data_IF_844795286638
#
_entry.id   IF_844795286638
#
_cell.length_a   1.000
_cell.length_b   1.000
_cell.length_c   1.000
_cell.angle_alpha   90.00
_cell.angle_beta   90.00
_cell.angle_gamma   90.00
#
_symmetry.space_group_name_H-M   'P 1'
#
loop_
_entity.id
_entity.type
_entity.pdbx_description
1 polymer ?
#
# COMPACT_ATOMS: atom_id res chain seq x y z
N UNK A 1 27.11 17.24 8.05
CA UNK A 1 26.14 18.29 8.99
C UNK A 1 24.94 18.71 8.30
N UNK A 2 24.02 18.06 9.70
CA UNK A 2 22.24 18.45 9.23
C UNK A 2 21.58 17.49 7.84
N UNK A 3 21.55 16.07 8.77
CA UNK A 3 20.34 15.12 8.55
C UNK A 3 19.63 14.89 9.41
N UNK A 4 18.51 15.76 9.56
CA UNK A 4 17.91 16.07 11.05
C UNK A 4 16.46 16.96 10.87
N UNK A 5 15.71 16.31 10.66
CA UNK A 5 14.08 17.32 9.93
C UNK A 5 13.29 16.84 9.50
N UNK A 6 13.68 15.49 8.36
CA UNK A 6 12.15 14.89 7.63
C UNK A 6 11.50 14.07 8.77
N UNK A 7 11.60 13.24 9.76
CA UNK A 7 11.51 12.37 10.73
C UNK A 7 9.55 12.56 11.29
N UNK A 8 9.00 13.60 10.72
CA UNK A 8 7.33 13.72 11.41
C UNK A 8 6.36 14.41 10.43
N UNK A 9 6.75 14.12 9.30
CA UNK A 9 5.61 15.30 7.90
C UNK A 9 5.69 14.08 6.78
N UNK A 10 4.26 13.41 6.93
CA UNK A 10 3.88 12.92 5.95
C UNK A 10 4.03 13.57 4.49
N UNK A 11 4.41 12.64 3.51
CA UNK A 11 4.87 13.15 1.78
C UNK A 11 3.68 12.16 1.63
N UNK A 12 3.61 13.07 0.28
CA UNK A 12 3.12 11.93 -1.53
C UNK A 12 4.24 12.78 -2.44
N UNK A 13 4.00 11.69 -3.23
CA UNK A 13 5.04 11.68 -4.67
C UNK A 13 4.84 13.01 -5.32
N UNK A 14 5.72 13.73 -6.03
CA UNK A 14 5.42 14.99 -6.63
C UNK A 14 4.39 14.66 -7.58
N UNK A 15 4.67 13.56 -8.55
CA UNK A 15 3.35 13.27 -9.39
C UNK A 15 2.05 13.34 -9.25
N UNK A 16 1.60 13.40 -7.60
CA UNK A 16 0.52 14.24 -7.56
C UNK A 16 -0.28 15.55 -7.86
N UNK A 17 1.47 16.44 -8.55
CA UNK A 17 0.98 17.25 -9.14
C UNK A 17 0.90 17.60 -10.38
N UNK A 18 1.08 16.62 -11.37
CA UNK A 18 1.30 16.80 -12.64
C UNK A 18 -0.56 17.21 -13.16
N UNK A 19 -0.06 18.16 -14.10
CA UNK A 19 -1.02 18.84 -14.70
C UNK A 19 -1.20 20.26 -14.08
N UNK A 20 -1.06 20.24 -12.41
CA UNK A 20 -0.94 21.40 -12.07
C UNK A 20 -0.81 23.22 -12.53
N UNK A 21 0.52 22.95 -13.29
CA UNK A 21 0.68 24.14 -13.65
C UNK A 21 0.19 24.73 -14.95
N UNK A 22 -0.09 24.10 -15.90
CA UNK A 22 -0.90 24.31 -16.96
C UNK A 22 -2.69 24.62 -16.72
N UNK A 23 -3.10 24.04 -15.42
CA UNK A 23 -4.54 23.85 -14.64
C UNK A 23 -4.34 25.56 -14.35
N UNK A 24 -3.46 25.28 -13.69
CA UNK A 24 -3.13 27.07 -12.98
C UNK A 24 -3.47 27.82 -13.76
N UNK A 25 -2.67 28.01 -14.74
CA UNK A 25 -2.36 28.71 -15.85
C UNK A 25 -3.35 29.65 -16.85
N UNK A 26 -4.37 28.25 -17.20
CA UNK A 26 -5.92 27.96 -17.73
C UNK A 26 -6.60 29.11 -17.24
N UNK A 27 -6.49 28.94 -16.17
CA UNK A 27 -7.47 29.31 -14.66
C UNK A 27 -7.14 30.85 -14.12
N UNK A 28 -5.86 31.42 -15.10
CA UNK A 28 -5.49 32.72 -14.97
C UNK A 28 -4.44 33.03 -13.72
N UNK A 29 -3.98 31.85 -13.05
CA UNK A 29 -3.10 32.06 -11.69
C UNK A 29 -1.60 32.22 -12.18
N UNK A 30 -0.41 32.19 -11.18
CA UNK A 30 0.67 32.30 -11.14
C UNK A 30 0.94 30.42 -10.48
N UNK A 31 1.15 29.59 -10.90
CA UNK A 31 1.61 27.64 -10.10
C UNK A 31 2.52 28.39 -9.28
N UNK A 32 3.37 28.83 -9.73
CA UNK A 32 4.66 29.26 -8.87
C UNK A 32 4.90 30.01 -7.53
N UNK A 33 3.73 31.11 -8.16
CA UNK A 33 3.51 31.79 -6.84
C UNK A 33 2.53 30.88 -5.81
N UNK A 34 1.28 30.13 -5.82
CA UNK A 34 1.02 29.04 -5.37
C UNK A 34 2.02 28.28 -4.46
N UNK A 35 2.85 27.08 -5.25
CA UNK A 35 3.87 26.36 -4.58
C UNK A 35 4.88 27.46 -3.64
N UNK A 36 5.27 28.42 -3.91
CA UNK A 36 6.29 28.98 -2.80
C UNK A 36 5.66 29.19 -1.70
N UNK A 37 4.07 29.91 -1.97
CA UNK A 37 3.07 30.52 -0.54
C UNK A 37 3.66 29.07 0.12
N UNK A 38 2.94 28.28 0.01
CA UNK A 38 3.05 26.63 0.18
C UNK A 38 4.19 26.11 0.44
N UNK A 39 5.59 26.70 0.41
CA UNK A 39 6.82 26.16 0.79
C UNK A 39 7.17 25.11 0.22
N UNK A 40 6.68 25.23 -1.27
CA UNK A 40 7.04 23.84 -2.65
C UNK A 40 7.81 24.85 -3.12
N UNK A 41 9.08 24.34 -3.66
CA UNK A 41 9.63 24.66 -4.71
C UNK A 41 9.88 24.26 -5.97
N UNK A 42 9.03 25.30 -6.90
CA UNK A 42 8.42 25.18 -8.02
C UNK A 42 9.20 24.16 -9.07
N UNK A 43 10.34 23.79 -8.78
CA UNK A 43 11.16 22.88 -9.73
C UNK A 43 10.75 21.14 -9.30
N UNK A 44 9.79 20.88 -7.86
CA UNK A 44 9.41 19.54 -7.96
C UNK A 44 8.50 19.25 -8.83
N UNK A 45 7.59 19.95 -10.00
CA UNK A 45 6.75 19.61 -10.91
C UNK A 45 7.45 19.21 -11.96
N UNK A 46 9.14 19.07 -12.19
CA UNK A 46 10.20 18.86 -12.99
C UNK A 46 10.44 17.50 -12.98
N UNK A 47 10.09 16.58 -11.26
CA UNK A 47 10.20 15.49 -11.01
C UNK A 47 9.33 14.70 -10.42
N UNK A 48 9.00 13.85 -11.06
CA UNK A 48 7.58 12.94 -10.36
C UNK A 48 8.23 11.71 -9.47
N UNK A 49 9.32 11.36 -9.05
CA UNK A 49 9.73 10.55 -8.12
C UNK A 49 10.54 11.54 -6.48
N UNK A 50 10.34 12.80 -6.78
CA UNK A 50 9.99 13.21 -5.65
C UNK A 50 8.84 13.26 -4.84
N UNK A 51 9.39 13.73 -3.54
CA UNK A 51 8.26 14.11 -2.53
C UNK A 51 8.30 15.22 -1.92
N UNK A 52 6.70 15.68 -1.58
CA UNK A 52 6.18 16.89 -0.50
C UNK A 52 5.43 16.07 0.00
N UNK A 53 5.53 17.79 1.12
CA UNK A 53 4.60 17.42 2.37
C UNK A 53 3.32 17.80 1.55
N UNK A 54 2.92 16.08 2.66
CA UNK A 54 0.85 15.88 1.91
C UNK A 54 0.10 17.43 2.89
N UNK A 55 0.42 17.88 3.63
CA UNK A 55 -0.05 19.11 4.38
C UNK A 55 -0.23 20.19 3.04
N UNK A 56 1.05 20.41 2.82
CA UNK A 56 1.08 21.26 1.87
C UNK A 56 0.31 21.29 0.47
N UNK A 57 0.90 20.71 -0.10
CA UNK A 57 0.10 19.80 -1.33
C UNK A 57 -1.45 20.09 -0.76
N UNK A 58 -2.24 19.39 0.20
CA UNK A 58 -3.70 19.58 0.12
C UNK A 58 -3.83 21.04 0.42
N UNK A 59 -3.68 21.78 1.36
CA UNK A 59 -4.04 23.01 1.62
C UNK A 59 -3.60 24.22 0.10
N UNK A 60 -2.83 23.50 -0.67
CA UNK A 60 -2.39 24.36 -1.53
C UNK A 60 -3.47 24.19 -2.69
N UNK A 61 -4.14 22.90 -2.85
CA UNK A 61 -5.57 22.52 -3.83
C UNK A 61 -6.47 23.51 -3.25
N UNK A 62 -6.73 23.30 -1.86
CA UNK A 62 -7.84 24.08 -1.62
C UNK A 62 -7.88 25.39 -1.96
N UNK A 63 -6.37 26.33 -1.53
CA UNK A 63 -6.54 27.45 -1.87
C UNK A 63 -6.57 27.53 -3.07
N UNK A 64 -6.05 26.79 -4.12
CA UNK A 64 -5.51 27.10 -5.87
C UNK A 64 -7.45 26.92 -5.77
N UNK A 65 -8.30 26.07 -5.51
CA UNK A 65 -9.63 26.39 -5.84
C UNK A 65 -10.72 27.53 -5.63
N UNK A 66 -10.29 27.71 -4.55
CA UNK A 66 -11.00 28.87 -4.09
C UNK A 66 -10.65 29.94 -4.43
N UNK A 67 -9.06 30.52 -4.57
CA UNK A 67 -8.72 31.69 -5.33
C UNK A 67 -8.72 32.10 -6.96
N UNK A 68 -8.85 30.67 -7.69
CA UNK A 68 -9.03 30.83 -8.78
C UNK A 68 -10.59 30.61 -9.21
N UNK A 69 -11.51 30.48 -8.60
CA UNK A 69 -12.76 30.46 -8.60
C UNK A 69 -13.13 29.05 -9.25
N UNK A 70 -12.51 28.00 -8.98
CA UNK A 70 -12.80 26.75 -9.54
C UNK A 70 -12.77 25.68 -8.78
N UNK A 71 -13.92 25.61 -8.24
CA UNK A 71 -14.92 24.88 -7.13
C UNK A 71 -14.69 22.77 -7.56
N UNK A 72 -14.44 22.52 -8.64
CA UNK A 72 -13.64 21.42 -9.26
C UNK A 72 -12.21 21.51 -9.49
N UNK A 73 -11.70 22.14 -8.83
CA UNK A 73 -10.13 22.16 -9.20
C UNK A 73 -9.07 20.91 -9.62
N UNK A 74 -9.88 19.83 -8.07
CA UNK A 74 -9.51 18.48 -8.04
C UNK A 74 -9.90 17.54 -9.05
N UNK A 75 -10.64 17.71 -9.27
CA UNK A 75 -11.32 16.99 -10.21
C UNK A 75 -10.62 17.17 -11.91
N UNK A 76 -11.03 18.61 -12.24
CA UNK A 76 -10.17 19.01 -13.83
C UNK A 76 -8.59 18.32 -13.22
N UNK A 77 -7.74 19.17 -12.19
CA UNK A 77 -6.33 18.24 -11.92
C UNK A 77 -6.20 16.64 -12.17
N UNK A 78 -7.44 15.55 -11.34
CA UNK A 78 -7.28 14.49 -11.94
C UNK A 78 -7.63 13.72 -13.43
N UNK A 79 -7.98 14.80 -14.36
CA UNK A 79 -7.78 14.60 -15.52
C UNK A 79 -6.72 14.38 -16.96
N UNK A 80 -5.55 15.31 -15.96
CA UNK A 80 -4.43 15.40 -16.22
C UNK A 80 -3.25 13.95 -16.13
N UNK A 81 -3.95 13.64 -15.23
CA UNK A 81 -3.20 12.06 -14.33
C UNK A 81 -3.65 11.22 -15.07
N UNK A 82 -3.02 9.98 -14.88
CA UNK A 82 -3.51 8.17 -15.24
C UNK A 82 -2.53 7.43 -14.24
N UNK A 83 -2.21 6.52 -14.62
CA UNK A 83 -1.92 5.06 -13.41
C UNK A 83 -0.43 5.33 -13.42
N UNK A 84 0.24 6.02 -13.89
CA UNK A 84 2.00 6.35 -13.87
C UNK A 84 2.22 7.26 -12.93
N UNK A 85 1.14 7.92 -12.09
CA UNK A 85 1.70 8.83 -10.45
C UNK A 85 1.66 8.02 -9.94
N UNK A 86 1.30 6.17 -9.52
CA UNK A 86 1.91 6.01 -8.67
C UNK A 86 2.92 5.66 -8.76
N UNK A 87 4.08 5.76 -9.62
CA UNK A 87 5.41 4.99 -10.02
C UNK A 87 5.84 3.69 -10.55
N UNK A 88 6.86 3.52 -9.57
CA UNK A 88 6.87 1.45 -8.94
C UNK A 88 5.85 0.84 -9.19
N UNK A 89 4.78 1.52 -8.66
CA UNK A 89 3.12 0.45 -8.26
C UNK A 89 2.67 0.70 -9.21
N UNK A 90 3.01 1.37 -10.16
CA UNK A 90 1.92 1.39 -11.67
C UNK A 90 2.15 -0.06 -12.19
N UNK A 91 3.45 -0.26 -12.21
CA UNK A 91 3.63 -1.81 -13.19
C UNK A 91 3.35 -2.90 -12.78
N UNK A 92 3.35 -2.86 -11.42
CA UNK A 92 2.42 -3.89 -10.87
C UNK A 92 0.94 -4.31 -11.03
N UNK A 93 0.74 -2.82 -10.80
CA UNK A 93 -1.07 -2.75 -10.99
C UNK A 93 -1.32 -3.39 -12.74
N UNK A 94 -0.74 -2.50 -13.15
CA UNK A 94 -1.16 -3.10 -14.66
C UNK A 94 -0.87 -4.29 -14.92
N UNK A 95 0.51 -4.84 -14.79
CA UNK A 95 0.63 -6.31 -14.75
C UNK A 95 -0.29 -7.42 -14.28
N UNK A 96 -1.11 -6.88 -13.04
CA UNK A 96 -1.97 -7.56 -12.30
C UNK A 96 -2.94 -8.41 -13.47
N UNK A 97 -3.40 -9.97 -12.79
CA UNK A 97 -4.37 -10.44 -13.92
C UNK A 97 -5.47 -10.24 -13.72
N UNK A 98 -6.23 -9.69 -12.29
CA UNK A 98 -7.44 -9.07 -11.96
C UNK A 98 -7.77 -7.89 -11.30
N UNK A 99 -8.97 -7.52 -11.17
CA UNK A 99 -8.66 -6.01 -10.45
C UNK A 99 -8.73 -6.34 -8.94
N UNK A 100 -9.50 -7.73 -8.67
CA UNK A 100 -8.86 -7.99 -7.03
C UNK A 100 -7.29 -8.10 -6.91
N UNK A 101 -6.63 -8.45 -7.80
CA UNK A 101 -5.19 -8.59 -7.50
C UNK A 101 -4.64 -7.19 -7.42
N UNK A 102 -4.76 -6.37 -8.79
CA UNK A 102 -4.47 -5.00 -8.64
C UNK A 102 -5.10 -4.12 -7.63
N UNK A 103 -6.11 -3.94 -6.55
CA UNK A 103 -6.02 -3.85 -5.55
C UNK A 103 -5.95 -4.37 -4.45
N UNK A 104 -5.71 -5.46 -4.01
CA UNK A 104 -4.69 -5.96 -3.22
C UNK A 104 -3.25 -5.32 -3.25
N UNK A 105 -2.52 -5.08 -4.56
CA UNK A 105 -1.17 -4.51 -4.82
C UNK A 105 -1.37 -3.03 -4.53
N UNK A 106 -1.98 -2.87 -4.85
CA UNK A 106 -2.66 -1.07 -4.01
C UNK A 106 -2.60 -1.04 -2.64
N UNK A 107 -3.96 -1.51 -1.80
CA UNK A 107 -3.55 -1.70 -0.37
C UNK A 107 -2.29 -1.95 -0.01
N UNK A 108 -1.78 -2.82 -0.38
CA UNK A 108 -0.34 -3.19 0.08
C UNK A 108 1.16 -2.04 0.14
N UNK A 109 1.27 -1.80 -1.43
CA UNK A 109 2.24 -0.56 -1.73
C UNK A 109 1.55 0.57 -1.78
N UNK A 110 0.85 1.41 -1.90
CA UNK A 110 -0.06 2.43 -2.36
C UNK A 110 0.86 3.60 -1.25
N UNK A 111 1.57 3.39 0.16
CA UNK A 111 2.48 4.27 0.75
C UNK A 111 3.93 4.80 -0.08
N UNK A 112 3.89 3.66 -1.11
CA UNK A 112 5.00 4.28 -2.09
C UNK A 112 4.55 5.34 -2.51
N UNK A 113 3.77 5.85 -2.73
CA UNK A 113 2.32 7.63 -3.24
C UNK A 113 2.76 8.05 -2.06
N UNK A 114 2.18 7.84 -0.92
CA UNK A 114 1.87 8.52 0.26
C UNK A 114 1.71 7.38 1.42
N UNK A 115 2.06 7.27 2.33
CA UNK A 115 1.82 6.66 3.60
C UNK A 115 0.60 7.15 4.40
N UNK A 116 -0.20 8.58 4.07
CA UNK A 116 -1.14 8.86 4.63
C UNK A 116 -2.47 8.36 3.33
N UNK A 117 -2.15 7.56 2.54
CA UNK A 117 -3.56 7.00 1.40
C UNK A 117 -3.84 5.90 2.20
N UNK A 118 -4.83 5.18 2.37
CA UNK A 118 -5.43 3.92 1.96
C UNK A 118 -6.26 3.86 0.96
N UNK A 119 -6.38 2.57 0.80
CA UNK A 119 -7.22 2.05 -0.20
C UNK A 119 -7.82 0.46 0.44
N UNK A 120 -8.40 0.17 0.18
CA UNK A 120 -9.38 -1.19 0.96
C UNK A 120 -10.96 -1.56 0.04
N UNK A 121 -11.00 -2.76 -0.20
CA UNK A 121 -11.94 -3.28 -0.66
C UNK A 121 -12.73 -3.84 0.49
N UNK A 122 -14.07 -3.09 0.87
CA UNK A 122 -14.92 -3.51 2.11
C UNK A 122 -16.50 -3.70 1.47
N UNK A 123 -17.22 -4.19 2.18
CA UNK A 123 -18.29 -4.91 2.39
C UNK A 123 -18.92 -3.45 1.91
N UNK A 124 -19.91 -3.32 1.26
CA UNK A 124 -21.01 -2.60 0.97
C UNK A 124 -21.85 -1.76 1.83
N UNK A 125 -21.90 -0.74 2.00
CA UNK A 125 -22.00 0.38 3.57
C UNK A 125 -23.61 0.62 3.52
N UNK A 126 -24.04 0.39 2.24
CA UNK A 126 -25.39 -0.26 2.14
C UNK A 126 -26.59 -0.86 2.23
N UNK A 127 -25.42 -2.35 2.47
CA UNK A 127 -25.61 -3.52 2.55
C UNK A 127 -26.43 -4.16 0.93
N UNK A 128 -26.18 -3.47 0.13
CA UNK A 128 -26.80 -4.22 -1.61
C UNK A 128 -25.88 -5.30 -1.69
N UNK A 129 -26.85 -6.54 -2.52
CA UNK A 129 -26.46 -7.22 -2.92
C UNK A 129 -25.87 -7.37 -3.71
N UNK A 130 -24.49 -8.44 -4.09
CA UNK A 130 -23.98 -8.54 -5.38
C UNK A 130 -22.80 -7.06 -5.15
N UNK A 131 -22.77 -6.04 -4.57
CA UNK A 131 -22.10 -5.13 -4.69
C UNK A 131 -21.39 -4.61 -3.75
N UNK A 132 -19.90 -4.12 -3.79
CA UNK A 132 -18.34 -3.94 -2.73
C UNK A 132 -17.93 -2.42 -2.83
N UNK A 133 -17.76 -1.74 -1.71
CA UNK A 133 -17.03 -0.63 -1.22
C UNK A 133 -15.70 -0.37 -1.64
N UNK A 134 -15.08 -0.01 -2.80
CA UNK A 134 -13.76 0.38 -2.99
C UNK A 134 -13.96 1.51 -1.90
N UNK A 135 -13.15 1.81 -1.12
CA UNK A 135 -12.83 2.85 -0.19
C UNK A 135 -11.33 3.49 -0.53
N UNK A 136 -11.29 5.14 -0.46
CA UNK A 136 -10.47 5.54 -0.62
C UNK A 136 -10.38 6.13 1.13
N UNK A 137 -9.33 6.70 2.18
CA UNK A 137 -9.02 7.31 2.89
C UNK A 137 -7.95 7.68 2.97
N UNK A 138 -7.80 8.97 3.59
CA UNK A 138 -6.73 8.89 4.13
C UNK A 138 -6.91 9.53 5.51
N UNK A 139 -5.46 9.26 6.17
CA UNK A 139 -5.32 9.49 7.98
C UNK A 139 -4.95 10.91 8.08
N UNK A 140 -6.27 11.57 8.84
CA UNK A 140 -5.86 13.03 9.49
C UNK A 140 -5.18 13.23 10.47
N UNK A 141 -4.62 12.28 11.16
CA UNK A 141 -3.50 12.54 12.44
C UNK A 141 -2.06 13.34 11.17
N UNK A 142 -1.93 12.89 10.01
CA UNK A 142 -1.01 13.23 9.10
C UNK A 142 -1.00 14.55 8.19
N UNK A 143 -2.26 14.91 7.84
CA UNK A 143 -2.70 15.82 7.56
C UNK A 143 -4.34 16.55 7.00
N UNK A 144 -4.29 17.66 7.70
CA UNK A 144 -6.01 17.94 7.62
C UNK A 144 -6.67 17.70 6.58
N UNK A 145 -8.27 17.45 6.37
CA UNK A 145 -8.98 16.90 5.60
C UNK A 145 -9.10 18.23 4.51
N UNK A 146 -8.66 17.93 3.07
CA UNK A 146 -9.37 18.35 1.97
C UNK A 146 -9.72 17.68 1.19
N UNK A 147 -11.08 18.53 0.88
CA UNK A 147 -12.07 18.53 0.02
C UNK A 147 -11.70 18.30 -1.97
N UNK A 148 -10.59 19.17 -2.19
CA UNK A 148 -10.33 18.93 -3.31
C UNK A 148 -9.23 17.87 -3.55
N UNK A 149 -8.55 17.16 -2.74
CA UNK A 149 -7.38 16.41 -2.71
C UNK A 149 -7.99 14.95 -2.61
N UNK A 150 -8.91 15.04 -1.87
CA UNK A 150 -10.30 13.59 -1.98
C UNK A 150 -10.93 13.78 -2.93
N UNK A 151 -11.33 14.92 -3.51
CA UNK A 151 -11.74 14.77 -5.38
C UNK A 151 -10.77 14.52 -6.31
N UNK A 152 -9.65 14.84 -5.94
CA UNK A 152 -8.44 14.60 -7.13
C UNK A 152 -8.28 12.85 -6.46
N UNK A 153 -8.30 12.51 -5.66
CA UNK A 153 -7.83 11.26 -5.51
C UNK A 153 -9.24 9.99 -6.08
N UNK A 154 -9.97 10.78 -6.01
CA UNK A 154 -11.33 9.68 -6.61
C UNK A 154 -11.57 10.06 -7.89
N UNK A 155 -11.06 11.06 -8.50
CA UNK A 155 -11.04 11.73 -9.63
C UNK A 155 -10.15 10.42 -10.37
N UNK A 156 -9.31 10.30 -9.94
CA UNK A 156 -7.46 9.72 -10.08
C UNK A 156 -8.19 8.28 -10.31
N UNK A 157 -8.63 7.73 -9.35
CA UNK A 157 -9.19 6.43 -8.98
C UNK A 157 -10.04 6.03 -10.21
N UNK A 158 -11.40 6.52 -10.49
CA UNK A 158 -12.36 6.32 -11.21
C UNK A 158 -11.73 6.06 -12.98
N UNK A 159 -10.72 7.10 -13.00
CA UNK A 159 -10.16 7.54 -14.68
C UNK A 159 -8.86 6.33 -14.95
N UNK A 160 -8.32 5.32 -13.66
CA UNK A 160 -7.58 5.02 -13.94
C UNK A 160 -8.19 3.03 -14.09
N UNK A 161 -9.58 3.01 -13.14
CA UNK A 161 -10.56 2.14 -13.20
C UNK A 161 -10.83 2.00 -15.18
N UNK A 162 -11.37 2.85 -15.24
CA UNK A 162 -12.08 3.39 -17.09
C UNK A 162 -10.63 2.81 -17.68
N UNK A 163 -9.26 3.08 -17.82
CA UNK A 163 -8.69 3.25 -18.54
C UNK A 163 -7.85 1.69 -18.42
N UNK A 164 -8.24 0.69 -17.57
CA UNK A 164 -8.20 -0.47 -17.63
C UNK A 164 -8.78 -1.99 -17.52
N UNK A 165 -10.21 -1.43 -17.06
CA UNK A 165 -11.27 -1.85 -17.13
C UNK A 165 -12.16 -1.81 -18.71
N UNK A 166 -12.32 -0.91 -18.88
CA UNK A 166 -12.99 -0.05 -20.19
C UNK A 166 -14.11 0.73 -19.59
N UNK A 167 -15.20 1.37 -19.89
CA UNK A 167 -16.27 2.25 -19.81
C UNK A 167 -17.78 1.76 -18.39
N UNK A 168 -17.21 0.33 -19.00
CA UNK A 168 -18.50 -0.62 -18.20
C UNK A 168 -17.81 -0.78 -16.59
N UNK A 169 -17.31 -0.51 -15.88
CA UNK A 169 -16.88 -0.78 -14.85
C UNK A 169 -17.46 -1.37 -13.68
N UNK A 170 -18.85 -1.22 -14.28
CA UNK A 170 -19.73 -1.76 -13.04
C UNK A 170 -19.90 -0.57 -11.80
N UNK A 171 -20.02 0.82 -12.58
CA UNK A 171 -20.04 1.60 -11.47
C UNK A 171 -21.17 2.09 -10.94
N UNK A 172 -21.20 1.99 -9.82
CA UNK A 172 -22.99 2.09 -9.02
C UNK A 172 -22.98 3.37 -8.40
N UNK A 173 -22.37 3.82 -7.62
CA UNK A 173 -22.38 5.05 -7.11
C UNK A 173 -20.91 5.71 -6.78
N UNK A 174 -20.61 6.91 -6.47
CA UNK A 174 -19.29 7.26 -5.69
C UNK A 174 -20.29 8.28 -4.48
N UNK A 175 -19.50 7.72 -3.20
CA UNK A 175 -19.31 8.39 -2.17
C UNK A 175 -18.67 9.41 -1.74
N UNK A 176 -18.95 10.74 -1.47
CA UNK A 176 -17.66 11.84 -0.85
C UNK A 176 -18.18 11.91 0.51
N UNK A 177 -16.81 12.18 1.60
CA UNK A 177 -17.27 12.59 3.41
C UNK A 177 -17.33 13.97 3.18
N UNK A 178 -18.04 14.73 2.14
CA UNK A 178 -17.80 16.38 2.40
C UNK A 178 -19.45 16.25 1.62
N UNK A 179 -19.53 17.93 1.93
CA UNK A 179 -21.05 18.41 1.07
C UNK A 179 -20.52 18.51 0.07
N UNK A 180 -21.20 18.79 -1.36
CA UNK A 180 -21.01 19.21 -2.37
C UNK A 180 -20.17 20.80 -2.82
N UNK A 181 -19.08 20.78 -2.93
CA UNK A 181 -18.31 21.78 -3.30
C UNK A 181 -18.73 22.03 -4.44
N UNK A 182 -18.86 21.84 -5.60
CA UNK A 182 -19.33 22.45 -6.84
C UNK A 182 -20.81 21.76 -7.52
N UNK A 183 -21.33 22.28 -8.49
CA UNK A 183 -22.87 21.35 -8.55
C UNK A 183 -22.19 20.28 -8.89
N UNK A 184 -23.70 19.74 -8.36
CA UNK A 184 -23.73 18.21 -8.16
C UNK A 184 -23.61 17.61 -10.02
N UNK A 185 -24.28 18.17 -11.09
CA UNK A 185 -24.26 17.93 -12.24
C UNK A 185 -22.90 17.73 -12.80
N UNK A 186 -21.82 18.38 -12.37
CA UNK A 186 -20.44 18.03 -12.85
C UNK A 186 -19.94 16.97 -12.35
N UNK A 187 -20.42 16.45 -11.37
CA UNK A 187 -20.27 15.14 -11.00
C UNK A 187 -20.67 13.91 -11.51
N UNK A 188 -21.92 14.39 -11.79
CA UNK A 188 -22.62 13.44 -12.65
C UNK A 188 -21.94 13.09 -14.01
N UNK A 189 -21.88 14.50 -14.77
CA UNK A 189 -21.13 14.75 -16.23
C UNK A 189 -19.75 13.86 -16.04
N UNK A 190 -18.96 14.20 -15.00
CA UNK A 190 -17.40 13.54 -15.11
C UNK A 190 -17.61 12.01 -14.89
N UNK A 191 -18.48 11.75 -14.07
CA UNK A 191 -18.63 10.30 -13.25
C UNK A 191 -19.50 9.06 -14.40
N UNK A 192 -20.71 9.70 -15.29
CA UNK A 192 -21.70 8.94 -15.38
C UNK A 192 -22.44 8.50 -14.37
N UNK A 193 -22.15 8.82 -13.07
CA UNK A 193 -22.99 7.98 -12.05
C UNK A 193 -23.76 8.75 -11.01
N UNK A 194 -24.31 8.52 -9.97
CA UNK A 194 -24.64 9.55 -9.21
C UNK A 194 -23.64 9.36 -7.52
N UNK A 195 -22.96 10.92 -7.76
CA UNK A 195 -22.40 11.02 -6.16
C UNK A 195 -23.51 11.41 -5.10
N UNK A 196 -23.43 10.40 -4.15
CA UNK A 196 -23.26 10.79 -2.73
C UNK A 196 -22.46 11.51 -1.70
N UNK A 197 -23.03 12.36 -1.07
CA UNK A 197 -22.32 13.54 -0.44
C UNK A 197 -22.52 13.40 1.39
N UNK A 198 -21.48 13.71 1.87
CA UNK A 198 -21.97 13.50 3.83
C UNK A 198 -21.60 12.11 4.01
N UNK A 199 -21.01 11.29 3.44
CA UNK A 199 -20.96 9.83 3.38
C UNK A 199 -20.04 9.91 4.60
N UNK A 200 -19.58 9.18 5.62
CA UNK A 200 -18.39 8.94 5.97
C UNK A 200 -17.27 8.81 5.91
N UNK A 201 -16.93 7.87 4.45
CA UNK A 201 -15.95 7.81 3.70
C UNK A 201 -16.05 7.75 2.38
N UNK A 202 -15.06 8.30 1.67
CA UNK A 202 -14.92 8.17 0.49
C UNK A 202 -14.83 6.92 -0.34
N UNK A 203 -15.82 6.68 -1.31
CA UNK A 203 -16.00 5.14 -1.93
C UNK A 203 -16.36 5.19 -3.42
N UNK A 204 -15.75 4.41 -4.23
CA UNK A 204 -16.45 4.06 -5.72
C UNK A 204 -17.06 2.10 -5.36
N UNK A 205 -18.97 2.67 -5.21
CA UNK A 205 -19.60 1.60 -4.94
C UNK A 205 -19.60 0.88 -6.53
N UNK A 206 -19.13 -0.44 -6.17
CA UNK A 206 -19.11 -1.13 -7.44
C UNK A 206 -19.29 -2.42 -7.33
N UNK A 207 -20.63 -2.90 -8.79
CA UNK A 207 -20.52 -4.54 -8.53
C UNK A 207 -19.43 -5.56 -8.07
N UNK A 208 -19.19 -6.50 -7.62
CA UNK A 208 -18.98 -7.63 -6.59
C UNK A 208 -18.02 -8.12 -8.18
N UNK A 209 -18.58 -8.57 -9.31
CA UNK A 209 -17.90 -8.72 -10.45
C UNK A 209 -16.62 -8.40 -11.14
N UNK A 210 -17.04 -6.99 -10.73
CA UNK A 210 -16.20 -6.39 -11.31
C UNK A 210 -14.73 -6.48 -11.05
N UNK A 211 -14.46 -7.32 -9.51
CA UNK A 211 -13.22 -7.70 -8.97
C UNK A 211 -12.93 -9.18 -10.12
N UNK A 212 -13.44 -9.62 -10.76
CA UNK A 212 -13.07 -10.79 -11.61
C UNK A 212 -12.77 -10.32 -12.77
N UNK A 213 -12.67 -9.11 -13.31
CA UNK A 213 -12.53 -8.85 -14.54
C UNK A 213 -10.99 -8.64 -14.70
N UNK A 214 -10.27 -8.94 -15.68
CA UNK A 214 -9.24 -9.77 -16.07
C UNK A 214 -8.78 -8.39 -17.00
N UNK A 215 -7.15 -8.20 -16.92
CA UNK A 215 -6.91 -6.90 -17.32
C UNK A 215 -6.08 -7.34 -18.65
N UNK A 216 -6.27 -7.40 -19.85
CA UNK A 216 -5.75 -7.53 -21.12
C UNK A 216 -3.52 -7.42 -21.07
N UNK A 217 -3.44 -6.24 -20.00
CA UNK A 217 -1.90 -6.18 -19.84
C UNK A 217 -1.24 -7.14 -19.08
N UNK A 218 -2.23 -8.33 -18.40
CA UNK A 218 -1.62 -9.08 -17.19
C UNK A 218 -0.61 -9.77 -17.66
N UNK A 219 0.57 -9.70 -16.61
CA UNK A 219 1.76 -10.52 -16.98
C UNK A 219 2.64 -10.63 -15.86
N UNK A 220 2.34 -12.17 -15.58
CA UNK A 220 2.64 -12.71 -14.44
C UNK A 220 4.19 -12.69 -13.99
N UNK A 221 5.63 -12.36 -14.71
CA UNK A 221 7.09 -12.04 -15.07
C UNK A 221 7.01 -10.91 -14.06
N UNK A 222 6.32 -9.91 -14.84
CA UNK A 222 6.48 -8.63 -14.75
C UNK A 222 5.99 -8.31 -13.31
N UNK A 223 4.74 -8.57 -13.31
CA UNK A 223 4.31 -8.32 -11.72
C UNK A 223 4.53 -8.69 -10.56
N UNK A 224 5.60 -10.23 -10.86
CA UNK A 224 6.40 -10.64 -9.91
C UNK A 224 8.00 -9.72 -9.28
N UNK A 225 8.67 -9.33 -10.59
CA UNK A 225 9.41 -8.26 -10.55
C UNK A 225 9.24 -7.60 -9.93
N UNK A 226 8.61 -6.60 -10.63
CA UNK A 226 7.60 -5.18 -9.88
C UNK A 226 6.96 -5.46 -8.43
N UNK A 227 6.63 -6.35 -7.57
CA UNK A 227 6.52 -6.85 -6.26
C UNK A 227 7.33 -6.69 -5.78
N UNK A 228 8.72 -7.81 -6.36
CA UNK A 228 9.42 -7.90 -5.90
C UNK A 228 10.74 -6.82 -5.79
N UNK A 229 10.99 -5.87 -6.27
CA UNK A 229 11.39 -4.17 -6.33
C UNK A 229 10.66 -3.64 -5.22
N UNK A 230 9.46 -3.75 -5.00
CA UNK A 230 8.70 -2.43 -4.20
C UNK A 230 8.73 -2.93 -2.96
N UNK A 231 8.52 -4.68 -2.89
CA UNK A 231 8.95 -5.07 -1.61
C UNK A 231 10.31 -5.01 -0.87
N UNK A 232 11.63 -4.73 -1.77
CA UNK A 232 12.67 -4.80 -1.79
C UNK A 232 13.30 -2.83 -1.39
N UNK A 233 12.80 -2.17 -2.39
CA UNK A 233 13.34 -1.07 -2.39
C UNK A 233 12.54 0.55 -1.34
N UNK A 234 11.15 -0.22 -0.80
CA UNK A 234 10.18 0.10 -0.24
C UNK A 234 10.02 -0.19 0.90
N UNK A 235 10.14 0.32 1.97
CA UNK A 235 9.91 0.09 3.54
C UNK A 235 8.66 0.49 3.52
N UNK A 236 7.67 -0.15 4.07
CA UNK A 236 6.10 0.47 4.63
C UNK A 236 6.57 1.40 5.74
N UNK A 237 6.00 2.41 5.96
CA UNK A 237 6.29 3.21 6.91
C UNK A 237 5.48 2.61 8.24
N UNK A 238 4.34 2.40 7.98
CA UNK A 238 3.28 1.42 8.74
C UNK A 238 3.63 0.12 9.30
N UNK A 239 4.27 -0.98 8.21
CA UNK A 239 4.65 -2.10 8.61
C UNK A 239 6.21 -1.79 9.86
N UNK A 240 5.21 -2.74 10.67
CA UNK A 240 6.11 -3.26 12.03
C UNK A 240 7.41 -3.28 11.60
N UNK A 241 8.38 -3.06 12.03
CA UNK A 241 9.94 -3.15 12.01
C UNK A 241 10.19 -5.03 12.32
N UNK A 242 9.48 -5.54 12.94
CA UNK A 242 9.49 -6.98 13.18
C UNK A 242 9.26 -7.72 12.47
N UNK A 243 8.05 -7.63 11.64
CA UNK A 243 7.40 -7.88 10.67
C UNK A 243 8.60 -8.05 9.20
N UNK A 244 9.50 -6.89 9.19
CA UNK A 244 10.48 -6.44 8.01
C UNK A 244 11.84 -7.50 8.34
N UNK A 245 11.98 -7.64 9.71
CA UNK A 245 12.73 -8.42 10.26
C UNK A 245 12.44 -10.08 9.95
N UNK A 246 11.19 -9.84 9.93
CA UNK A 246 10.86 -11.88 9.77
C UNK A 246 10.38 -11.79 8.42
N UNK A 247 10.52 -11.18 7.32
CA UNK A 247 10.45 -11.02 5.82
C UNK A 247 11.96 -11.38 5.72
N UNK A 248 12.79 -10.87 5.66
CA UNK A 248 14.14 -10.71 5.59
C UNK A 248 14.57 -12.18 5.85
N UNK A 249 14.28 -12.73 6.96
CA UNK A 249 14.64 -13.35 7.85
C UNK A 249 14.59 -15.32 7.04
N UNK A 250 13.22 -15.34 6.56
CA UNK A 250 12.47 -15.78 5.76
C UNK A 250 12.90 -16.08 4.26
N UNK A 251 13.45 -15.05 3.63
CA UNK A 251 14.12 -15.39 2.43
C UNK A 251 15.61 -15.58 2.59
N UNK A 252 15.77 -15.59 3.54
CA UNK A 252 17.52 -15.87 3.84
C UNK A 252 17.71 -17.39 4.54
N UNK A 253 16.61 -17.97 5.23
CA UNK A 253 16.38 -19.27 5.56
C UNK A 253 16.90 -20.36 4.72
N UNK A 254 18.38 -20.82 5.43
CA UNK A 254 18.86 -22.21 4.76
C UNK A 254 20.24 -21.37 4.01
N UNK A 255 20.59 -20.22 4.03
CA UNK A 255 21.79 -19.64 3.72
C UNK A 255 22.13 -19.31 5.05
N UNK A 256 23.75 -19.16 5.28
CA UNK A 256 24.51 -19.26 5.90
C UNK A 256 23.72 -18.02 6.98
N UNK A 257 23.34 -18.62 8.18
CA UNK A 257 22.29 -17.38 9.07
C UNK A 257 22.64 -16.15 9.47
N UNK A 258 22.02 -15.45 8.78
CA UNK A 258 22.03 -13.62 9.34
C UNK A 258 21.79 -13.64 10.79
N UNK A 259 23.15 -12.90 11.30
CA UNK A 259 22.78 -11.97 12.70
C UNK A 259 22.39 -10.92 12.67
N UNK A 260 21.80 -10.76 14.00
CA UNK A 260 21.34 -9.24 14.27
C UNK A 260 21.97 -7.99 13.06
N UNK A 261 23.51 -8.16 13.40
CA UNK A 261 24.17 -6.74 12.66
C UNK A 261 24.04 -6.82 11.08
N UNK A 262 23.69 -8.66 10.49
CA UNK A 262 23.36 -8.39 8.84
C UNK A 262 22.04 -8.05 8.48
N UNK A 263 21.20 -8.57 9.52
CA UNK A 263 19.75 -7.82 9.20
C UNK A 263 19.73 -6.53 9.34
N UNK A 264 20.35 -5.67 10.55
CA UNK A 264 20.44 -3.94 10.51
C UNK A 264 21.02 -3.45 9.28
N UNK A 265 22.32 -4.23 8.84
CA UNK A 265 23.15 -3.81 7.80
C UNK A 265 22.41 -3.58 6.24
N UNK A 266 21.54 -4.94 6.24
CA UNK A 266 20.33 -4.91 5.02
C UNK A 266 19.12 -3.92 5.14
N UNK A 267 19.08 -3.40 6.66
CA UNK A 267 17.74 -2.83 6.83
C UNK A 267 18.49 -1.19 6.51
N UNK A 268 19.64 -0.76 6.24
CA UNK A 268 20.08 0.53 6.74
C UNK A 268 19.97 1.06 7.99
N UNK A 269 20.22 0.41 8.91
CA UNK A 269 19.64 0.82 10.60
C UNK A 269 20.90 0.15 11.29
N UNK A 270 21.43 0.65 12.31
CA UNK A 270 22.28 0.52 13.44
C UNK A 270 21.66 -0.25 14.58
N UNK A 271 22.69 -2.05 14.80
CA UNK A 271 21.98 -2.88 15.29
C UNK A 271 21.37 -2.56 16.48
N UNK A 272 21.68 -1.48 17.70
CA UNK A 272 20.90 -0.86 18.66
C UNK A 272 19.50 0.03 18.84
N UNK A 273 19.38 0.54 17.30
CA UNK A 273 18.38 0.85 16.56
C UNK A 273 16.89 0.15 16.45
N UNK A 274 17.54 -0.61 15.33
CA UNK A 274 17.06 -2.03 15.05
C UNK A 274 16.21 -2.84 16.73
N UNK A 275 17.50 -3.37 17.92
CA UNK A 275 17.03 -3.79 18.89
C UNK A 275 15.88 -2.52 19.59
N UNK A 276 16.61 -1.44 19.62
CA UNK A 276 14.93 -0.56 20.31
C UNK A 276 13.57 -0.65 19.57
N UNK A 277 13.62 -0.84 18.32
CA UNK A 277 12.31 -0.68 17.62
C UNK A 277 11.50 -2.03 17.83
N UNK A 278 12.09 -3.13 17.78
CA UNK A 278 11.67 -4.62 18.28
C UNK A 278 11.20 -4.51 19.18
N UNK A 279 12.26 -3.99 20.78
CA UNK A 279 11.52 -3.39 22.02
C UNK A 279 10.04 -3.23 22.22
N UNK A 280 10.02 -1.86 21.33
CA UNK A 280 9.02 -1.39 21.55
C UNK A 280 7.64 -1.54 20.31
N UNK A 281 7.94 -2.49 19.87
CA UNK A 281 6.76 -3.61 19.48
C UNK A 281 6.75 -4.84 20.28
N UNK A 282 7.11 -4.82 21.13
CA UNK A 282 7.49 -6.22 21.89
C UNK A 282 8.08 -7.25 21.80
N UNK A 283 8.89 -7.72 21.04
CA UNK A 283 9.17 -8.22 20.27
C UNK A 283 11.08 -8.32 20.47
N UNK A 284 11.59 -9.11 20.10
CA UNK A 284 13.16 -9.21 20.31
C UNK A 284 13.96 -10.12 18.72
N UNK A 285 14.83 -9.86 18.04
CA UNK A 285 15.70 -10.47 16.70
C UNK A 285 15.41 -12.54 17.07
N UNK A 286 15.74 -12.46 18.29
CA UNK A 286 15.78 -13.78 18.58
C UNK A 286 14.29 -13.99 18.34
N UNK A 287 13.08 -13.85 19.25
CA UNK A 287 11.70 -14.32 19.45
C UNK A 287 11.06 -14.18 17.64
N UNK A 288 11.51 -13.21 16.80
CA UNK A 288 11.26 -13.41 15.25
C UNK A 288 12.39 -14.12 14.68
N UNK A 289 13.16 -14.72 14.69
CA UNK A 289 14.05 -15.64 14.36
C UNK A 289 13.81 -16.99 14.49
N UNK A 290 13.16 -16.87 16.04
CA UNK A 290 12.59 -18.62 16.58
C UNK A 290 11.17 -18.87 15.37
N UNK A 291 10.45 -17.59 15.75
CA UNK A 291 8.71 -17.77 15.10
C UNK A 291 9.03 -18.11 13.66
N UNK A 292 10.18 -17.03 12.88
CA UNK A 292 10.27 -18.09 11.37
C UNK A 292 10.60 -19.57 11.18
N UNK A 293 11.50 -19.70 11.94
CA UNK A 293 12.63 -21.06 12.16
C UNK A 293 11.00 -22.35 12.37
N UNK A 294 10.20 -21.48 13.28
CA UNK A 294 9.11 -22.43 13.78
C UNK A 294 7.94 -22.50 12.69
N UNK A 295 7.68 -21.88 11.85
CA UNK A 295 6.77 -21.81 10.49
C UNK A 295 7.21 -22.44 10.00
N UNK A 296 8.34 -22.20 9.71
CA UNK A 296 9.04 -23.27 8.42
C UNK A 296 9.56 -24.47 8.73
N UNK A 297 9.84 -24.84 9.66
CA UNK A 297 10.23 -26.36 9.99
C UNK A 297 8.64 -27.30 10.09
N UNK A 298 7.52 -26.60 11.12
CA UNK A 298 6.28 -27.03 11.05
C UNK A 298 5.84 -27.23 9.84
N UNK A 299 5.97 -26.46 8.75
CA UNK A 299 5.51 -26.54 7.32
C UNK A 299 6.00 -28.09 6.62
N UNK A 300 7.45 -27.77 6.90
CA UNK A 300 8.39 -28.63 6.11
C UNK A 300 8.56 -30.25 7.00
N UNK A 301 7.52 -30.49 8.46
CA UNK A 301 8.01 -31.34 8.84
C UNK A 301 6.11 -32.58 8.41
N UNK A 302 5.54 -31.46 8.04
CA UNK A 302 3.94 -31.96 7.87
C UNK A 302 3.76 -31.93 6.55
N UNK A 303 4.30 -31.06 5.42
CA UNK A 303 3.77 -31.82 3.98
C UNK A 303 4.85 -31.98 3.14
N UNK A 304 5.95 -32.80 3.82
CA UNK A 304 6.92 -33.43 3.01
C UNK A 304 7.41 -34.62 3.80
N UNK A 305 8.54 -35.34 2.98
CA UNK A 305 9.21 -36.67 3.54
C UNK A 305 10.22 -36.58 3.87
N UNK A 306 10.92 -35.26 3.95
CA UNK A 306 12.36 -34.88 4.16
C UNK A 306 13.11 -35.03 5.47
N UNK A 307 13.96 -36.02 5.09
CA UNK A 307 14.63 -36.32 6.99
C UNK A 307 14.85 -35.23 7.32
N UNK A 308 14.78 -35.26 8.99
CA UNK A 308 14.53 -33.84 10.20
C UNK A 308 16.39 -33.40 10.22
N UNK A 309 17.43 -34.38 9.36
CA UNK A 309 18.26 -33.59 9.66
C UNK A 309 18.48 -32.80 8.66
N UNK A 310 18.21 -33.10 7.09
CA UNK A 310 17.70 -32.05 6.39
C UNK A 310 17.19 -30.63 6.72
N UNK A 311 15.85 -31.20 6.66
CA UNK A 311 15.21 -30.04 7.62
C UNK A 311 15.48 -28.91 8.68
N UNK A 312 16.19 -29.30 9.42
CA UNK A 312 17.36 -28.68 10.60
C UNK A 312 18.16 -27.97 9.56
N UNK A 313 18.62 -28.12 8.54
CA UNK A 313 19.71 -27.43 7.85
C UNK A 313 18.90 -26.58 7.00
N UNK A 314 17.84 -26.71 6.67
CA UNK A 314 16.83 -25.70 5.50
C UNK A 314 16.21 -24.62 6.17
N UNK A 315 15.93 -25.21 7.75
CA UNK A 315 15.75 -24.06 8.54
C UNK A 315 16.63 -23.66 9.63
N UNK A 316 18.16 -23.97 9.55
CA UNK A 316 18.89 -22.85 9.90
C UNK A 316 19.21 -23.33 11.20
N UNK A 317 19.18 -24.65 12.13
CA UNK A 317 19.76 -25.09 13.20
C UNK A 317 20.89 -26.10 12.77
N UNK A 318 21.55 -26.30 13.92
CA UNK A 318 23.00 -26.57 13.86
C UNK A 318 22.94 -28.27 13.62
N UNK A 319 22.03 -28.58 14.26
CA UNK A 319 22.07 -30.34 14.35
C UNK A 319 20.02 -30.22 14.27
N UNK A 320 19.53 -31.61 13.89
CA UNK A 320 18.72 -32.32 14.42
C UNK A 320 18.00 -32.31 15.83
N UNK A 321 19.09 -32.52 16.38
CA UNK A 321 18.67 -32.51 17.72
C UNK A 321 18.17 -31.22 18.66
N UNK A 322 18.73 -30.50 18.25
CA UNK A 322 18.14 -28.97 18.38
C UNK A 322 16.90 -28.11 18.09
N UNK A 323 16.77 -29.01 16.15
CA UNK A 323 14.78 -28.35 16.07
C UNK A 323 14.39 -29.53 16.44
N UNK A 324 14.94 -31.06 17.67
CA UNK A 324 13.83 -31.56 17.99
C UNK A 324 12.92 -31.01 19.11
N UNK A 325 14.07 -30.67 19.95
CA UNK A 325 14.09 -29.61 21.42
C UNK A 325 13.09 -28.18 21.00
N UNK A 326 13.59 -27.48 19.89
CA UNK A 326 12.62 -26.48 19.58
C UNK A 326 10.96 -26.66 18.67
N UNK A 327 10.67 -27.94 18.23
CA UNK A 327 9.55 -28.36 17.86
C UNK A 327 8.64 -28.76 18.66
N UNK A 328 9.52 -29.35 20.15
CA UNK A 328 9.02 -29.97 21.48
C UNK A 328 8.33 -28.82 22.54
N UNK A 329 9.35 -27.55 22.32
CA UNK A 329 9.12 -26.47 23.04
C UNK A 329 7.95 -25.47 22.02
N UNK A 330 7.74 -25.53 20.72
CA UNK A 330 6.56 -24.51 20.10
C UNK A 330 5.88 -25.55 20.30
N UNK A 331 5.12 -26.75 20.13
CA UNK A 331 4.11 -27.79 20.45
C UNK A 331 3.61 -28.69 21.39
N UNK A 332 4.67 -29.00 22.11
CA UNK A 332 4.38 -30.03 23.10
C UNK A 332 4.63 -31.37 22.68
N UNK A 333 4.81 -31.76 21.16
CA UNK A 333 5.01 -32.87 20.71
C UNK A 333 6.21 -33.02 20.11
N UNK A 334 6.40 -34.47 19.48
CA UNK A 334 8.31 -34.93 19.24
C UNK A 334 7.87 -34.73 17.46
N UNK A 335 9.11 -34.28 16.93
CA UNK A 335 8.83 -34.35 15.31
C UNK A 335 7.84 -35.50 14.50
N UNK A 336 8.32 -36.29 15.31
CA UNK A 336 7.96 -37.59 14.60
C UNK A 336 5.99 -37.86 14.55
N UNK A 337 6.02 -37.78 16.22
CA UNK A 337 4.30 -37.52 16.15
C UNK A 337 3.61 -36.77 15.73
N UNK A 338 3.98 -34.95 14.84
CA UNK A 338 3.38 -34.27 14.10
C UNK A 338 3.43 -34.80 12.65
N UNK A 339 4.45 -35.76 12.65
CA UNK A 339 4.19 -35.99 11.06
C UNK A 339 3.08 -37.46 10.77
N UNK A 340 3.00 -38.03 11.70
CA UNK A 340 2.04 -38.95 11.97
C UNK A 340 0.43 -38.57 12.23
N UNK A 341 0.40 -37.51 12.44
CA UNK A 341 -0.73 -36.43 12.57
C UNK A 341 -1.69 -36.29 11.43
N UNK A 342 -2.66 -36.46 11.03
CA UNK A 342 -3.68 -36.63 9.92
C UNK A 342 -4.39 -35.40 9.80
N UNK A 343 -4.13 -34.25 11.18
CA UNK A 343 -5.53 -33.54 12.13
C UNK A 343 -4.99 -32.19 11.75
N UNK A 344 -3.70 -31.86 10.52
CA UNK A 344 -3.76 -30.53 10.01
C UNK A 344 -4.20 -29.90 8.68
N UNK A 345 -4.88 -30.59 8.57
CA UNK A 345 -6.12 -30.08 7.42
C UNK A 345 -7.02 -29.04 7.62
N UNK A 346 -7.44 -28.94 9.12
CA UNK A 346 -8.89 -28.15 9.71
C UNK A 346 -8.37 -26.88 10.08
N UNK A 347 -7.26 -26.73 10.41
CA UNK A 347 -6.47 -25.32 11.28
C UNK A 347 -5.87 -24.32 9.78
N UNK A 348 -5.93 -24.62 8.44
CA UNK A 348 -5.34 -23.17 7.69
C UNK A 348 -6.46 -22.86 6.68
N UNK A 349 -7.59 -23.15 7.66
CA UNK A 349 -9.00 -22.47 6.93
C UNK A 349 -10.08 -21.90 7.58
N UNK A 350 -8.92 -20.91 8.29
CA UNK A 350 -9.47 -19.77 9.15
C UNK A 350 -8.70 -18.84 9.38
#
# INVERSE_FOLDING_TARGET
MQRSGLSDVSVIRAASLRGFSPLVHDLGGDPDALLRRFGLDPRVLQDDDGFIPITAHDLMLDAAGRELGCSDFGLRLSQAQDLSILGPLALAVEASPTVAEALECVTRFLFVHSPALRIAVEDDPSGARGVVAITYRKDLHESPYSPQAMELGIGLLVRIATALVGTDVGLRSIDLPHAPISPVARYTALFGTTVRFNSSVAALRVDRQTLDLRFEGADAVIRALAIAHLARDHSNPTELVSARVRRLLAETLGTAGLVLDDVARLLDTHPRTLQRALAVEGTTYELVLDDVRRVAALRLITTTDLRLTQIATMVGFSAQSTLSRAVRRWTGRAPRELRDSDEIHATMSR
#
